data_IF_535672053819
#
_entry.id   IF_535672053819
#
_cell.length_a   1.000
_cell.length_b   1.000
_cell.length_c   1.000
_cell.angle_alpha   90.00
_cell.angle_beta   90.00
_cell.angle_gamma   90.00
#
_symmetry.space_group_name_H-M   'P 1'
#
loop_
_entity.id
_entity.type
_entity.pdbx_description
1 polymer ?
#
# COMPACT_ATOMS: atom_id res chain seq x y z
N UNK A 1 9.96 3.17 -35.56
CA UNK A 1 8.68 3.16 -34.75
C UNK A 1 9.41 2.95 -33.19
N UNK A 2 9.05 3.94 -32.37
CA UNK A 2 9.69 4.19 -30.99
C UNK A 2 9.45 2.73 -30.14
N UNK A 3 10.59 2.04 -29.46
CA UNK A 3 10.71 0.82 -28.58
C UNK A 3 9.57 1.33 -27.57
N UNK A 4 9.39 0.10 -27.06
CA UNK A 4 8.88 -0.11 -25.37
C UNK A 4 9.10 0.13 -24.52
N UNK A 5 10.42 0.54 -24.22
CA UNK A 5 11.35 1.27 -23.52
C UNK A 5 11.44 2.96 -23.58
N UNK A 6 11.44 3.19 -24.63
CA UNK A 6 10.93 4.30 -25.04
C UNK A 6 9.87 5.20 -24.13
N UNK A 7 8.67 4.22 -24.94
CA UNK A 7 7.78 4.60 -24.03
C UNK A 7 7.36 4.48 -22.32
N UNK A 8 7.85 3.68 -22.08
CA UNK A 8 8.36 3.39 -20.21
C UNK A 8 9.03 4.53 -19.77
N UNK A 9 10.25 5.12 -20.33
CA UNK A 9 11.68 6.26 -19.67
C UNK A 9 10.26 7.50 -19.41
N UNK A 10 9.46 7.69 -20.93
CA UNK A 10 8.86 9.07 -20.86
C UNK A 10 7.24 8.88 -20.45
N UNK A 11 7.01 8.31 -19.40
CA UNK A 11 6.17 7.85 -18.45
C UNK A 11 6.20 8.05 -16.99
N UNK A 12 7.51 7.19 -16.82
CA UNK A 12 8.54 7.45 -16.02
C UNK A 12 8.81 9.25 -15.49
N UNK A 13 9.32 9.78 -16.47
CA UNK A 13 9.64 10.77 -16.33
C UNK A 13 8.26 12.04 -16.36
N UNK A 14 7.18 11.29 -16.68
CA UNK A 14 5.76 12.39 -16.50
C UNK A 14 5.64 12.62 -15.38
N UNK A 15 5.51 11.34 -14.46
CA UNK A 15 5.19 11.54 -12.92
C UNK A 15 5.82 11.84 -12.02
N UNK A 16 7.40 11.59 -11.97
CA UNK A 16 8.20 12.16 -11.49
C UNK A 16 8.08 13.65 -11.73
N UNK A 17 8.39 13.95 -13.06
CA UNK A 17 8.32 15.62 -12.99
C UNK A 17 7.07 16.04 -12.38
N UNK A 18 5.88 15.33 -12.60
CA UNK A 18 4.67 15.78 -11.83
C UNK A 18 4.86 15.54 -10.12
N UNK A 19 5.35 14.91 -9.92
CA UNK A 19 5.56 14.34 -8.18
C UNK A 19 6.65 15.72 -7.68
N UNK A 20 7.55 15.98 -8.17
CA UNK A 20 8.27 17.12 -7.91
C UNK A 20 7.81 18.61 -8.14
N UNK A 21 7.12 18.85 -8.96
CA UNK A 21 5.88 19.90 -9.76
C UNK A 21 5.12 20.02 -8.21
N UNK A 22 4.49 19.45 -8.00
CA UNK A 22 3.57 18.75 -6.40
C UNK A 22 3.98 18.92 -5.27
N UNK A 23 5.63 18.52 -5.00
CA UNK A 23 6.00 18.57 -3.70
C UNK A 23 5.62 16.93 -3.14
N UNK A 24 5.87 16.62 -4.22
CA UNK A 24 5.79 14.90 -3.34
C UNK A 24 6.73 14.45 -3.71
N UNK A 25 7.58 13.47 -2.53
CA UNK A 25 8.52 12.95 -2.28
C UNK A 25 8.96 11.63 -3.29
N UNK A 26 7.57 11.13 -3.91
CA UNK A 26 7.74 10.04 -4.43
C UNK A 26 6.63 9.89 -5.41
N UNK A 27 6.85 9.21 -7.11
CA UNK A 27 5.70 9.51 -8.01
C UNK A 27 4.49 8.39 -7.73
N UNK A 28 4.62 7.55 -6.07
CA UNK A 28 3.64 6.58 -6.09
C UNK A 28 2.53 7.63 -5.25
N UNK A 29 2.50 8.27 -5.15
CA UNK A 29 1.61 9.67 -4.37
C UNK A 29 0.41 9.38 -4.96
N UNK A 30 0.53 9.23 -6.76
CA UNK A 30 -0.97 9.49 -7.67
C UNK A 30 -1.40 8.26 -7.40
N UNK A 31 -0.81 7.23 -7.33
CA UNK A 31 -1.74 5.79 -7.04
C UNK A 31 -2.66 5.94 -5.91
N UNK A 32 -2.04 6.23 -5.01
CA UNK A 32 -3.17 6.52 -3.67
C UNK A 32 -3.85 7.79 -3.62
N UNK A 33 -3.43 8.60 -4.21
CA UNK A 33 -4.73 9.39 -4.96
C UNK A 33 -5.74 9.13 -5.71
N UNK A 34 -5.06 8.14 -6.68
CA UNK A 34 -6.14 7.59 -7.76
C UNK A 34 -7.49 6.77 -7.04
N UNK A 35 -6.79 5.85 -6.33
CA UNK A 35 -7.24 4.74 -5.14
C UNK A 35 -8.50 5.63 -4.46
N UNK A 36 -7.73 6.56 -3.43
CA UNK A 36 -8.99 7.68 -3.04
C UNK A 36 -10.11 8.52 -3.57
N UNK A 37 -9.65 9.01 -5.15
CA UNK A 37 -10.85 9.25 -5.60
C UNK A 37 -11.66 8.44 -5.52
N UNK A 38 -11.58 7.12 -6.60
CA UNK A 38 -12.18 6.15 -6.82
C UNK A 38 -13.01 5.47 -5.24
N UNK A 39 -12.66 5.25 -4.35
CA UNK A 39 -13.35 5.11 -2.87
C UNK A 39 -13.17 5.34 -2.19
N UNK A 40 -12.64 6.69 -1.78
CA UNK A 40 -13.10 7.54 -0.58
C UNK A 40 -12.40 6.61 0.51
N UNK A 41 -11.73 5.83 0.86
CA UNK A 41 -11.56 5.53 1.98
C UNK A 41 -10.86 5.99 3.16
N UNK A 42 -9.68 6.49 2.87
CA UNK A 42 -8.73 7.28 3.37
C UNK A 42 -9.50 8.52 4.75
N UNK A 43 -10.51 8.95 3.67
CA UNK A 43 -11.35 10.16 3.91
C UNK A 43 -12.00 9.39 5.43
N UNK A 44 -12.50 8.37 5.29
CA UNK A 44 -13.75 7.92 6.10
C UNK A 44 -12.92 7.13 7.07
N UNK A 45 -11.82 6.37 7.10
CA UNK A 45 -11.01 6.00 8.75
C UNK A 45 -10.13 6.99 9.36
N UNK A 46 -10.49 6.40 10.74
CA UNK A 46 -9.96 7.14 11.84
C UNK A 46 -8.77 6.36 11.86
N UNK A 47 -8.60 4.95 11.63
CA UNK A 47 -7.47 4.66 12.46
C UNK A 47 -6.63 3.80 10.85
N UNK A 48 -5.28 3.95 10.37
CA UNK A 48 -4.85 3.95 9.33
C UNK A 48 -2.89 3.14 9.54
N UNK A 49 -2.95 2.41 9.00
CA UNK A 49 -1.79 1.53 8.77
C UNK A 49 -0.97 0.91 7.75
N UNK A 50 0.45 1.87 7.15
CA UNK A 50 0.40 1.67 5.95
C UNK A 50 1.73 1.18 5.89
N UNK A 51 2.07 0.11 5.40
CA UNK A 51 3.22 -1.00 4.85
C UNK A 51 3.77 -0.62 3.53
N UNK A 52 4.87 -1.19 3.81
CA UNK A 52 6.09 0.02 2.82
C UNK A 52 6.11 1.56 2.48
N UNK A 53 6.22 1.92 3.48
CA UNK A 53 6.10 3.92 3.52
C UNK A 53 7.07 4.59 2.77
N UNK A 54 8.06 3.88 2.72
CA UNK A 54 9.56 4.96 1.85
C UNK A 54 9.23 5.14 0.15
N UNK A 55 10.14 6.05 0.35
CA UNK A 55 10.14 7.50 0.92
C UNK A 55 9.04 8.16 1.24
N UNK A 56 7.47 7.68 1.63
CA UNK A 56 7.01 8.64 2.44
C UNK A 56 5.76 8.84 1.66
N UNK A 57 5.76 8.82 -0.09
CA UNK A 57 4.75 9.12 -0.97
C UNK A 57 3.50 8.78 -0.74
N UNK A 58 3.23 8.04 -0.54
CA UNK A 58 1.98 7.70 0.14
C UNK A 58 1.20 8.23 1.80
N UNK A 59 2.38 8.44 2.43
CA UNK A 59 2.30 9.08 3.59
C UNK A 59 1.89 10.96 3.41
N UNK A 60 2.72 11.55 2.29
CA UNK A 60 2.20 12.72 2.40
C UNK A 60 0.86 12.70 2.04
N UNK A 61 0.10 11.81 1.03
CA UNK A 61 -1.10 12.05 0.90
C UNK A 61 -2.50 11.49 1.94
N UNK A 62 -1.89 10.76 2.74
CA UNK A 62 -2.93 10.37 3.58
C UNK A 62 -3.08 11.45 4.70
N UNK A 63 -1.55 11.99 5.08
CA UNK A 63 -1.76 13.27 5.90
C UNK A 63 -2.24 14.60 5.66
N UNK A 64 -2.12 14.79 4.17
CA UNK A 64 -2.98 16.04 3.32
C UNK A 64 -4.24 16.03 3.47
N UNK A 65 -4.61 14.77 3.27
CA UNK A 65 -6.18 14.17 3.15
C UNK A 65 -6.88 14.42 4.75
N UNK A 66 -5.81 14.03 5.41
CA UNK A 66 -6.51 14.21 7.22
C UNK A 66 -6.39 15.05 7.97
N UNK A 67 -5.06 16.28 7.49
CA UNK A 67 -4.79 17.42 7.86
C UNK A 67 -5.86 18.13 8.80
N UNK A 68 -7.00 18.52 8.86
CA UNK A 68 -8.07 18.95 9.30
C UNK A 68 -9.33 17.65 10.58
N UNK A 69 -8.49 16.65 10.50
CA UNK A 69 -9.11 15.43 11.17
C UNK A 69 -8.50 14.65 12.00
N UNK A 70 -8.81 14.34 13.33
CA UNK A 70 -8.04 13.54 14.32
C UNK A 70 -8.00 12.26 13.91
N UNK A 71 -6.87 11.11 13.46
CA UNK A 71 -6.79 9.99 13.46
C UNK A 71 -5.50 9.25 13.78
N UNK A 72 -5.51 8.36 14.33
CA UNK A 72 -4.25 7.19 14.56
C UNK A 72 -4.06 6.67 13.05
N UNK A 73 -2.29 7.13 13.15
CA UNK A 73 -1.70 6.59 11.58
C UNK A 73 -0.35 6.14 12.24
N UNK A 74 0.13 4.65 11.60
CA UNK A 74 1.09 4.48 11.69
C UNK A 74 1.29 3.80 10.64
N UNK A 75 2.95 3.61 10.29
CA UNK A 75 3.85 3.59 8.70
C UNK A 75 4.97 3.21 9.28
N UNK A 76 5.11 1.79 8.66
CA UNK A 76 6.50 0.51 8.31
C UNK A 76 7.24 0.96 7.26
N UNK A 77 8.43 0.86 7.24
CA UNK A 77 9.51 0.45 6.31
C UNK A 77 10.91 0.40 6.86
N UNK A 78 11.52 -0.59 6.37
CA UNK A 78 13.13 -0.82 6.35
C UNK A 78 13.95 0.19 6.03
N UNK A 79 13.59 1.11 5.19
CA UNK A 79 14.28 2.17 4.87
C UNK A 79 13.62 3.78 5.66
N UNK A 80 14.38 4.84 5.74
CA UNK A 80 13.57 5.85 6.25
C UNK A 80 12.44 6.96 4.87
N UNK A 81 11.89 7.29 6.20
CA UNK A 81 10.83 8.22 5.56
C UNK A 81 11.63 9.71 4.97
N UNK A 82 11.54 10.08 3.77
CA UNK A 82 12.04 11.60 3.82
C UNK A 82 10.96 12.87 3.61
N UNK A 83 9.74 12.15 4.76
CA UNK A 83 9.31 13.11 5.42
C UNK A 83 9.02 13.22 6.63
N UNK A 84 9.03 14.33 7.42
CA UNK A 84 8.43 14.81 9.08
C UNK A 84 7.10 14.33 9.04
N UNK A 85 6.98 13.34 10.48
CA UNK A 85 5.50 12.99 10.99
C UNK A 85 5.33 13.70 11.99
N UNK A 86 4.00 14.09 12.37
CA UNK A 86 3.37 15.12 13.62
C UNK A 86 3.65 14.13 15.16
N UNK A 87 3.15 14.01 15.90
CA UNK A 87 3.75 13.53 17.18
C UNK A 87 2.35 12.36 17.91
N UNK A 88 1.40 12.73 16.69
CA UNK A 88 0.19 11.99 16.62
C UNK A 88 0.26 10.90 15.75
N UNK A 89 1.48 10.75 14.92
CA UNK A 89 1.43 9.08 13.94
C UNK A 89 2.95 8.61 14.02
N UNK A 90 2.98 7.26 14.04
CA UNK A 90 4.67 6.73 14.19
C UNK A 90 4.89 6.49 13.01
N UNK A 91 5.91 6.43 12.46
CA UNK A 91 6.66 5.68 12.20
C UNK A 91 7.66 4.53 12.98
N UNK A 92 7.65 3.15 12.20
CA UNK A 92 8.69 2.46 12.45
C UNK A 92 9.57 1.63 11.73
N UNK A 93 10.57 2.06 11.88
CA UNK A 93 12.09 1.74 11.19
C UNK A 93 12.23 0.12 11.09
N UNK A 94 11.62 -0.72 10.71
CA UNK A 94 11.24 -2.10 10.70
C UNK A 94 11.42 -2.94 9.45
N UNK A 95 12.07 -4.01 9.37
CA UNK A 95 11.79 -5.26 8.48
C UNK A 95 10.13 -5.83 8.71
N UNK A 96 9.30 -5.99 7.84
CA UNK A 96 7.93 -6.40 8.07
C UNK A 96 8.34 -7.64 8.58
N UNK A 97 8.72 -8.51 8.00
CA UNK A 97 9.44 -10.01 8.53
C UNK A 97 9.58 -10.16 9.77
N UNK A 98 10.08 -9.25 10.46
CA UNK A 98 10.03 -9.02 12.22
C UNK A 98 8.86 -8.76 12.83
N UNK A 99 7.99 -9.26 12.57
CA UNK A 99 6.57 -9.09 13.34
C UNK A 99 6.22 -9.00 14.19
N UNK A 100 7.20 -9.77 15.14
CA UNK A 100 7.29 -9.83 16.73
C UNK A 100 7.18 -9.08 17.74
N UNK A 101 8.29 -8.00 17.00
CA UNK A 101 8.69 -6.71 17.60
C UNK A 101 7.93 -5.64 17.06
N UNK A 102 7.74 -5.53 15.74
CA UNK A 102 7.00 -4.88 15.00
C UNK A 102 5.24 -4.79 15.70
N UNK A 103 5.11 -5.89 16.28
CA UNK A 103 3.07 -6.55 16.78
C UNK A 103 3.76 -5.85 17.93
N UNK A 104 4.74 -5.97 19.03
CA UNK A 104 4.83 -5.36 20.37
C UNK A 104 4.67 -3.89 20.01
N UNK A 105 5.50 -3.13 19.19
CA UNK A 105 5.25 -1.77 19.08
C UNK A 105 3.81 -1.32 19.07
N UNK A 106 3.37 -1.85 17.58
CA UNK A 106 1.60 -1.52 17.16
C UNK A 106 0.94 -1.43 18.67
N UNK A 107 1.19 -2.84 19.66
CA UNK A 107 0.04 -3.21 20.51
C UNK A 107 0.71 -1.63 21.81
N UNK A 108 1.45 -1.67 21.89
CA UNK A 108 1.90 -0.24 22.84
C UNK A 108 1.62 1.35 22.12
N UNK A 109 1.70 1.52 21.51
CA UNK A 109 0.87 2.85 20.69
C UNK A 109 -0.21 2.35 20.40
N UNK A 110 -0.88 1.45 19.97
CA UNK A 110 -1.68 1.66 19.16
C UNK A 110 -2.60 0.45 19.39
N UNK A 111 -3.74 0.08 20.69
CA UNK A 111 -3.97 -0.91 21.50
C UNK A 111 -5.35 -1.33 20.88
N UNK A 112 -6.01 -1.21 19.53
CA UNK A 112 -6.85 -0.92 18.81
C UNK A 112 -6.55 -1.87 17.04
N UNK A 113 -7.60 -2.07 16.74
CA UNK A 113 -7.82 -2.55 15.04
C UNK A 113 -7.39 -1.28 13.97
N UNK A 114 -7.30 -1.27 12.77
CA UNK A 114 -7.48 -0.81 11.97
C UNK A 114 -8.78 -0.26 11.22
N UNK A 115 -9.06 0.45 10.85
CA UNK A 115 -10.38 1.00 9.36
C UNK A 115 -9.35 0.20 8.14
N UNK A 116 -8.32 1.10 7.80
CA UNK A 116 -7.58 1.04 6.51
C UNK A 116 -6.61 0.32 7.05
N UNK A 117 -6.00 -0.75 6.01
CA UNK A 117 -4.60 -1.20 5.73
C UNK A 117 -4.25 -1.00 4.69
N UNK A 118 -3.48 -0.60 4.39
CA UNK A 118 -2.54 -0.01 3.13
C UNK A 118 -1.41 -0.89 3.08
N UNK A 119 -0.80 -1.46 2.07
CA UNK A 119 0.28 -1.81 1.29
C UNK A 119 0.92 -2.00 0.15
N UNK A 120 1.82 -1.13 -0.22
CA UNK A 120 2.42 -0.52 -1.41
C UNK A 120 3.97 -1.58 -1.15
N UNK A 121 3.86 -2.50 -0.82
CA UNK A 121 5.50 -3.33 -0.97
C UNK A 121 5.22 -4.30 -1.62
N UNK A 122 7.33 -4.07 -2.27
CA UNK A 122 7.36 -5.25 -3.48
C UNK A 122 8.42 -5.51 -2.72
N UNK A 123 9.02 -6.90 -3.17
CA UNK A 123 10.28 -7.80 -3.05
C UNK A 123 11.54 -7.24 -4.23
N UNK A 124 12.66 -6.98 -4.21
CA UNK A 124 13.24 -6.80 -4.96
C UNK A 124 13.23 -7.58 -6.44
N UNK A 125 13.47 -6.76 -6.99
CA UNK A 125 12.68 -7.43 -8.28
C UNK A 125 14.29 -8.17 -9.00
N UNK A 126 13.84 -9.41 -9.43
CA UNK A 126 15.02 -10.35 -10.28
C UNK A 126 14.64 -10.17 -11.67
N UNK A 127 13.82 -9.26 -11.99
CA UNK A 127 13.50 -9.62 -13.81
C UNK A 127 12.99 -10.43 -14.35
N UNK A 128 12.92 -11.59 -13.14
CA UNK A 128 12.37 -12.92 -13.86
C UNK A 128 10.90 -12.95 -13.58
N UNK A 129 9.88 -13.05 -14.27
CA UNK A 129 8.54 -12.45 -14.03
C UNK A 129 7.75 -13.55 -13.70
N UNK A 130 8.07 -14.93 -13.56
CA UNK A 130 7.56 -15.94 -12.60
C UNK A 130 8.27 -15.92 -10.87
N UNK A 131 9.26 -15.60 -11.17
CA UNK A 131 10.29 -15.46 -9.41
C UNK A 131 9.09 -13.98 -9.12
N UNK A 132 9.50 -13.44 -9.57
CA UNK A 132 8.77 -11.65 -9.00
C UNK A 132 7.08 -11.70 -8.68
N UNK A 133 6.51 -12.83 -9.18
CA UNK A 133 5.02 -12.90 -8.78
C UNK A 133 4.88 -13.67 -7.58
N UNK A 134 6.00 -15.18 -7.66
CA UNK A 134 5.57 -15.58 -6.28
C UNK A 134 6.40 -15.31 -5.32
N UNK A 135 6.94 -14.36 -4.85
CA UNK A 135 7.77 -13.26 -4.23
C UNK A 135 6.60 -12.19 -4.00
N UNK A 136 5.77 -12.02 -4.34
CA UNK A 136 4.77 -10.49 -3.84
C UNK A 136 3.69 -10.97 -4.11
N UNK A 137 3.34 -12.68 -3.92
CA UNK A 137 2.16 -13.29 -3.82
C UNK A 137 2.72 -13.41 -2.11
N UNK A 138 3.70 -14.21 -1.80
CA UNK A 138 3.96 -14.29 -0.89
C UNK A 138 3.89 -13.45 0.00
N UNK A 139 4.45 -12.22 0.02
CA UNK A 139 4.62 -10.86 0.43
C UNK A 139 3.05 -10.28 0.99
N UNK A 140 2.10 -10.77 -0.06
CA UNK A 140 0.77 -10.53 0.06
C UNK A 140 0.12 -11.34 1.17
N UNK A 141 0.33 -12.61 1.23
CA UNK A 141 -0.07 -13.42 2.14
C UNK A 141 0.13 -12.98 3.53
N UNK A 142 1.40 -12.42 3.70
CA UNK A 142 1.78 -12.55 5.11
C UNK A 142 1.43 -11.06 5.42
N UNK A 143 0.87 -9.90 4.67
CA UNK A 143 -0.29 -8.58 4.49
C UNK A 143 -1.50 -9.15 5.03
N UNK A 144 -1.76 -10.18 4.18
CA UNK A 144 -2.96 -10.92 5.18
C UNK A 144 -3.48 -11.64 6.12
N UNK A 145 -2.05 -12.45 6.51
CA UNK A 145 -2.02 -12.92 7.79
C UNK A 145 -2.07 -11.91 9.18
N UNK A 146 -1.34 -10.41 8.91
CA UNK A 146 -0.81 -9.59 9.61
C UNK A 146 -2.91 -9.09 9.49
N UNK A 147 -3.14 -9.03 9.09
CA UNK A 147 -4.60 -8.22 8.53
C UNK A 147 -5.88 -8.72 9.23
N UNK A 148 -5.63 -10.11 9.84
CA UNK A 148 -6.32 -10.99 10.34
C UNK A 148 -6.60 -10.48 11.99
N UNK A 149 -5.27 -10.51 12.41
CA UNK A 149 -5.16 -9.92 13.64
C UNK A 149 -5.47 -8.22 14.40
N UNK A 150 -5.67 -7.43 12.72
CA UNK A 150 -5.32 -6.42 13.09
C UNK A 150 -6.69 -5.28 12.25
N UNK A 151 -7.20 -5.81 11.41
CA UNK A 151 -8.20 -5.28 10.96
C UNK A 151 -9.46 -5.07 11.10
N UNK A 152 -10.53 -4.01 11.58
CA UNK A 152 -11.82 -3.97 12.55
C UNK A 152 -12.50 -4.71 11.10
N UNK A 153 -14.22 -5.59 11.91
CA UNK A 153 -14.67 -5.45 11.06
C UNK A 153 -15.29 -4.40 10.29
N UNK A 154 -15.94 -4.66 8.97
CA UNK A 154 -16.20 -3.93 7.79
C UNK A 154 -15.32 -3.14 7.62
N UNK A 155 -13.74 -3.19 8.01
CA UNK A 155 -12.30 -2.48 7.50
C UNK A 155 -11.79 -3.16 6.27
N UNK A 156 -11.13 -2.49 5.98
CA UNK A 156 -10.38 -2.08 4.37
C UNK A 156 -9.19 -2.74 4.20
N UNK A 157 -8.75 -3.57 3.28
CA UNK A 157 -7.35 -3.54 3.20
C UNK A 157 -7.20 -3.30 1.82
N UNK A 158 -6.37 -2.84 1.31
CA UNK A 158 -5.61 -2.09 -0.22
C UNK A 158 -4.32 -2.94 0.09
N UNK A 159 -4.01 -3.64 -0.61
CA UNK A 159 -2.86 -4.40 -1.30
C UNK A 159 -1.99 -4.32 -2.78
N UNK A 160 -1.08 -4.50 -2.71
CA UNK A 160 -0.07 -4.31 -4.15
C UNK A 160 0.34 -6.29 -4.50
N UNK A 161 0.02 -6.20 -6.04
CA UNK A 161 0.24 -7.54 -6.23
C UNK A 161 0.92 -7.12 -7.51
N UNK A 162 1.62 -8.47 -8.18
CA UNK A 162 1.52 -8.41 -9.62
C UNK A 162 1.20 -9.78 -10.32
N UNK A 163 0.16 -9.09 -11.53
CA UNK A 163 -0.53 -9.85 -12.02
C UNK A 163 0.07 -11.15 -12.91
N UNK A 164 -0.58 -12.51 -12.58
CA UNK A 164 0.49 -13.69 -13.19
C UNK A 164 -0.27 -14.93 -12.44
N UNK A 165 0.37 -16.15 -12.72
CA UNK A 165 -0.48 -17.74 -12.64
C UNK A 165 -1.16 -17.89 -11.14
N UNK A 166 -0.80 -17.15 -10.28
CA UNK A 166 -0.90 -17.74 -8.81
C UNK A 166 -2.01 -16.60 -7.94
N UNK A 167 -2.36 -15.39 -9.04
CA UNK A 167 -3.42 -14.12 -8.57
C UNK A 167 -4.24 -14.80 -8.05
N UNK A 168 -5.12 -15.80 -8.59
CA UNK A 168 -6.66 -16.16 -8.83
C UNK A 168 -6.20 -16.90 -7.30
N UNK A 169 -5.60 -17.36 -6.68
CA UNK A 169 -6.05 -18.30 -5.85
C UNK A 169 -5.70 -17.22 -4.37
N UNK A 170 -5.13 -16.40 -4.62
CA UNK A 170 -4.77 -15.46 -3.69
C UNK A 170 -5.99 -14.62 -3.57
N UNK A 171 -6.75 -13.73 -4.29
CA UNK A 171 -8.10 -13.53 -4.54
C UNK A 171 -9.11 -14.39 -3.77
N UNK A 172 -9.13 -16.11 -4.19
CA UNK A 172 -9.98 -16.49 -3.48
C UNK A 172 -9.96 -16.82 -2.07
N UNK A 173 -8.64 -16.54 -1.64
CA UNK A 173 -8.25 -16.37 -0.22
C UNK A 173 -8.75 -14.92 0.25
N UNK A 174 -8.94 -14.30 0.03
CA UNK A 174 -9.05 -12.50 0.01
C UNK A 174 -10.72 -12.68 0.31
N UNK A 175 -11.45 -13.44 -1.00
CA UNK A 175 -12.86 -13.56 -0.51
C UNK A 175 -13.77 -14.31 0.51
N UNK A 176 -12.92 -14.65 1.14
CA UNK A 176 -13.23 -15.73 2.45
C UNK A 176 -13.39 -14.52 3.77
N UNK A 177 -12.53 -13.52 3.38
CA UNK A 177 -12.12 -12.87 4.42
C UNK A 177 -12.92 -11.12 4.30
N UNK A 178 -13.66 -10.66 3.23
CA UNK A 178 -13.63 -9.57 2.60
C UNK A 178 -15.60 -9.97 1.53
N UNK A 179 -16.21 -8.81 2.25
CA UNK A 179 -17.03 -9.01 1.25
C UNK A 179 -17.18 -8.56 -0.05
N UNK A 180 -16.14 -7.97 -0.85
CA UNK A 180 -15.85 -7.28 -1.70
C UNK A 180 -14.58 -7.29 -2.14
N UNK A 181 -14.23 -7.89 -3.12
CA UNK A 181 -12.62 -8.00 -3.54
C UNK A 181 -12.48 -7.71 -5.18
N UNK A 182 -11.99 -6.11 -5.66
CA UNK A 182 -11.65 -5.57 -7.02
C UNK A 182 -10.38 -5.54 -7.20
N UNK A 183 -9.91 -5.55 -8.61
CA UNK A 183 -8.63 -5.03 -9.23
C UNK A 183 -8.83 -3.52 -9.29
N UNK A 184 -7.84 -2.75 -9.22
CA UNK A 184 -7.57 -1.37 -9.56
C UNK A 184 -6.50 -1.55 -9.98
N UNK A 185 -6.17 -0.94 -11.18
CA UNK A 185 -5.18 -0.65 -12.38
C UNK A 185 -5.08 0.93 -11.92
N UNK A 186 -4.24 1.63 -11.31
CA UNK A 186 -3.68 3.08 -11.70
C UNK A 186 -3.11 3.32 -12.80
N UNK A 187 -3.57 4.42 -12.99
CA UNK A 187 -3.07 5.30 -14.68
C UNK A 187 -1.43 5.45 -14.27
N UNK A 188 -1.59 6.04 -13.55
CA UNK A 188 0.01 6.33 -13.01
C UNK A 188 0.80 5.10 -12.72
N UNK A 189 0.33 4.06 -12.94
CA UNK A 189 1.52 2.41 -12.95
C UNK A 189 2.16 2.63 -14.71
N UNK A 190 3.50 2.05 -14.56
CA UNK A 190 3.70 1.82 -15.88
C UNK A 190 2.94 0.60 -16.61
N UNK A 191 2.36 1.16 -18.06
CA UNK A 191 2.03 0.34 -18.81
C UNK A 191 2.22 -1.09 -18.81
N UNK A 192 3.65 -1.26 -19.17
CA UNK A 192 4.38 -2.22 -19.14
C UNK A 192 4.19 -3.04 -17.49
N UNK A 193 4.08 -2.48 -16.43
CA UNK A 193 4.54 -3.39 -15.21
C UNK A 193 3.13 -3.81 -14.60
N UNK A 194 3.26 -5.60 -14.32
CA UNK A 194 2.23 -6.14 -14.28
C UNK A 194 1.40 -5.84 -12.67
N UNK A 195 2.14 -4.75 -12.25
CA UNK A 195 1.64 -3.90 -10.70
C UNK A 195 -0.12 -3.88 -10.98
N UNK A 196 -0.86 -4.31 -9.84
CA UNK A 196 -2.36 -3.82 -9.88
C UNK A 196 -2.32 -4.03 -8.32
N UNK A 197 -3.26 -3.21 -7.56
CA UNK A 197 -3.97 -2.94 -6.24
C UNK A 197 -5.02 -4.11 -6.11
N UNK A 198 -5.08 -4.78 -5.29
CA UNK A 198 -6.44 -5.52 -4.56
C UNK A 198 -6.94 -4.34 -3.51
N UNK A 199 -8.21 -3.99 -3.77
CA UNK A 199 -9.23 -3.20 -3.34
C UNK A 199 -10.28 -4.26 -2.70
N UNK A 200 -9.95 -4.57 -1.32
CA UNK A 200 -10.88 -5.70 -0.26
C UNK A 200 -11.66 -4.66 1.02
N UNK A 201 -12.99 -4.65 0.69
CA UNK A 201 -13.52 -4.18 1.70
C UNK A 201 -14.36 -4.87 2.35
N UNK A 202 -15.05 -4.61 3.50
CA UNK A 202 -16.16 -4.70 4.26
C UNK A 202 -15.21 -6.77 5.09
N UNK A 203 -14.22 -6.82 5.71
CA UNK A 203 -13.74 -7.34 6.54
C UNK A 203 -15.03 -8.22 7.24
N UNK A 204 -15.39 -9.46 7.16
CA UNK A 204 -16.58 -10.33 8.01
C UNK A 204 -16.19 -11.03 9.20
N UNK A 205 -14.72 -10.37 9.51
CA UNK A 205 -14.70 -10.93 11.15
C UNK A 205 -14.52 -9.93 11.89
#
# INVERSE_FOLDING_TARGET
>A
MKTKQWHERKSRDIYRKKATAKGFVARSAFKIIEIEKKYNFIKKSKSIIELGASPGGWTQVILDIKKNHNFKFVCIDINDLKISLDKNHIFINKDFNNSSEIIKIIDNYFNDKFDLILSDMSPNTTGHNKTDHLKIIQLADQVLEFSKKYINQNGTLILKIFQGSNEKDFVSKLKTKFKIVKYFKPISSRQTSSEIYLICSNNLN
#
